data_IF_521860524809
#
_entry.id   IF_521860524809
#
_cell.length_a   1.000
_cell.length_b   1.000
_cell.length_c   1.000
_cell.angle_alpha   90.00
_cell.angle_beta   90.00
_cell.angle_gamma   90.00
#
_symmetry.space_group_name_H-M   'P 1'
#
loop_
_entity.id
_entity.type
_entity.pdbx_description
1 polymer ?
#
# COMPACT_ATOMS: atom_id res chain seq x y z
N UNK A 1 29.14 14.98 -12.19
CA UNK A 1 29.19 16.32 -13.20
C UNK A 1 27.54 17.18 -13.22
N UNK A 2 27.41 18.39 -12.59
CA UNK A 2 26.29 19.30 -12.54
C UNK A 2 25.61 19.11 -13.23
N UNK A 3 24.67 19.13 -13.66
CA UNK A 3 23.42 19.78 -14.60
C UNK A 3 23.30 21.44 -15.12
N UNK A 4 24.05 21.63 -15.60
CA UNK A 4 23.76 23.29 -15.62
C UNK A 4 22.58 23.81 -15.44
N UNK A 5 22.03 24.77 -14.01
CA UNK A 5 21.04 24.86 -13.88
C UNK A 5 19.77 25.53 -15.62
N UNK A 6 20.75 25.39 -16.38
CA UNK A 6 20.14 26.14 -17.42
C UNK A 6 19.03 24.74 -18.04
N UNK A 7 19.85 24.04 -17.98
CA UNK A 7 19.26 22.45 -18.40
C UNK A 7 17.93 21.91 -17.95
N UNK A 8 18.62 21.62 -16.52
CA UNK A 8 17.02 21.43 -15.16
C UNK A 8 15.77 22.38 -15.67
N UNK A 9 16.16 23.53 -15.79
CA UNK A 9 14.75 24.30 -15.71
C UNK A 9 13.95 24.11 -17.58
N UNK A 10 14.71 23.91 -18.13
CA UNK A 10 14.26 23.38 -19.60
C UNK A 10 13.28 22.08 -19.62
N UNK A 11 13.97 21.25 -18.90
CA UNK A 11 13.32 20.12 -18.48
C UNK A 11 12.17 20.18 -17.68
N UNK A 12 12.31 20.78 -16.43
CA UNK A 12 11.05 21.28 -15.39
C UNK A 12 9.85 21.84 -16.05
N UNK A 13 10.17 22.50 -16.96
CA UNK A 13 9.36 23.13 -17.53
C UNK A 13 8.32 22.71 -19.15
N UNK A 14 9.63 21.89 -19.59
CA UNK A 14 8.54 20.44 -20.95
C UNK A 14 8.22 19.41 -19.85
N UNK A 15 8.06 19.17 -18.79
CA UNK A 15 7.31 18.15 -17.67
C UNK A 15 6.02 19.00 -17.72
N UNK A 16 5.77 20.17 -17.40
CA UNK A 16 4.80 21.12 -16.46
C UNK A 16 3.68 21.30 -17.90
N UNK A 17 4.63 21.75 -19.23
CA UNK A 17 3.65 21.85 -20.11
C UNK A 17 2.92 20.61 -20.40
N UNK A 18 3.61 19.45 -20.52
CA UNK A 18 3.40 18.33 -21.24
C UNK A 18 2.42 17.83 -20.01
N UNK A 19 1.83 18.31 -19.02
CA UNK A 19 1.19 17.32 -17.77
C UNK A 19 -0.35 18.24 -18.27
N UNK A 20 -1.65 17.04 -18.11
CA UNK A 20 -2.84 17.72 -18.23
C UNK A 20 -3.28 18.90 -17.10
N UNK A 21 -4.19 19.53 -17.45
CA UNK A 21 -4.78 21.00 -17.13
C UNK A 21 -4.77 20.85 -15.56
N UNK A 22 -5.52 19.39 -15.05
CA UNK A 22 -5.89 19.21 -13.27
C UNK A 22 -4.25 18.68 -12.73
N UNK A 23 -3.08 18.20 -13.52
CA UNK A 23 -2.07 18.52 -13.16
C UNK A 23 -0.86 19.81 -12.87
N UNK A 24 -1.11 20.98 -13.98
CA UNK A 24 -1.04 21.72 -13.93
C UNK A 24 -1.72 22.48 -12.80
N UNK A 25 -2.61 22.49 -12.31
CA UNK A 25 -3.36 23.36 -11.88
C UNK A 25 -2.49 22.32 -10.18
N UNK A 26 -2.90 21.24 -10.02
CA UNK A 26 -2.31 20.94 -8.73
C UNK A 26 -0.44 21.29 -8.57
N UNK A 27 0.26 21.54 -9.42
CA UNK A 27 1.55 22.40 -9.53
C UNK A 27 1.04 23.38 -9.44
N UNK A 28 0.76 24.38 -9.55
CA UNK A 28 0.47 25.70 -9.31
C UNK A 28 -0.11 26.04 -8.02
N UNK A 29 -1.04 25.46 -7.24
CA UNK A 29 -1.18 25.40 -6.05
C UNK A 29 -0.23 25.08 -4.82
N UNK A 30 0.47 24.18 -5.51
CA UNK A 30 2.17 23.89 -4.77
C UNK A 30 3.12 24.76 -4.93
N UNK A 31 3.08 25.90 -5.81
CA UNK A 31 4.00 26.45 -6.52
C UNK A 31 5.16 25.98 -7.38
N UNK A 32 5.01 26.56 -8.24
CA UNK A 32 6.02 26.13 -9.73
C UNK A 32 7.48 25.78 -9.13
N UNK A 33 8.20 27.12 -8.26
CA UNK A 33 9.49 26.97 -8.16
C UNK A 33 9.51 25.67 -6.76
N UNK A 34 8.70 25.78 -5.95
CA UNK A 34 9.00 24.58 -4.63
C UNK A 34 8.62 23.14 -5.41
N UNK A 35 7.87 23.11 -6.43
CA UNK A 35 8.19 22.07 -7.35
C UNK A 35 9.25 21.20 -7.75
N UNK A 36 9.49 20.03 -7.89
CA UNK A 36 11.03 19.14 -8.15
C UNK A 36 10.13 17.85 -8.70
N UNK A 37 9.69 17.98 -10.39
CA UNK A 37 10.09 16.95 -10.88
C UNK A 37 10.53 15.89 -11.39
N UNK A 38 11.94 16.01 -10.47
CA UNK A 38 13.12 14.96 -10.61
C UNK A 38 13.34 14.41 -9.19
N UNK A 39 12.63 14.62 -8.12
CA UNK A 39 12.55 13.71 -7.08
C UNK A 39 12.47 12.25 -7.01
N UNK A 40 13.83 11.93 -7.21
CA UNK A 40 13.88 10.13 -7.22
C UNK A 40 12.96 9.06 -6.32
N UNK A 41 12.31 8.32 -7.01
CA UNK A 41 11.59 7.15 -6.32
C UNK A 41 12.03 7.18 -5.11
N UNK A 42 10.88 7.06 -3.62
CA UNK A 42 11.62 6.87 -2.41
C UNK A 42 12.01 5.29 -2.21
N UNK A 43 12.85 5.41 -1.58
CA UNK A 43 13.70 4.23 -1.42
C UNK A 43 12.66 3.31 -0.34
N UNK A 44 12.06 1.75 -0.51
CA UNK A 44 11.02 0.78 -0.09
C UNK A 44 11.46 0.94 1.61
N UNK A 45 12.59 0.99 2.10
CA UNK A 45 12.79 0.55 3.22
C UNK A 45 12.51 2.25 4.45
N UNK A 46 11.65 3.26 3.43
CA UNK A 46 11.26 4.75 4.27
C UNK A 46 9.75 4.36 4.22
N UNK A 47 9.55 3.71 3.75
CA UNK A 47 7.76 3.39 4.20
C UNK A 47 7.85 3.08 5.21
N UNK A 48 7.82 3.83 6.03
CA UNK A 48 7.45 3.10 7.80
C UNK A 48 5.38 2.45 7.30
N UNK A 49 6.07 1.25 7.73
CA UNK A 49 4.42 0.36 8.08
C UNK A 49 4.11 0.58 9.27
N UNK A 50 2.99 0.88 9.44
CA UNK A 50 2.24 1.18 11.04
C UNK A 50 2.54 -0.27 11.95
N UNK A 51 2.44 -0.16 12.76
CA UNK A 51 2.90 -1.42 13.90
C UNK A 51 1.98 -1.90 13.64
N UNK A 52 0.62 -1.67 13.22
CA UNK A 52 -0.96 -2.92 12.82
C UNK A 52 -0.70 -3.71 11.55
N UNK A 53 0.12 -3.43 11.06
CA UNK A 53 0.90 -3.80 9.49
C UNK A 53 2.00 -4.74 9.84
N UNK A 54 2.85 -4.45 10.42
CA UNK A 54 3.87 -4.97 10.09
C UNK A 54 3.23 -6.86 11.85
N UNK A 55 2.09 -6.15 12.14
CA UNK A 55 1.88 -7.22 13.02
C UNK A 55 1.04 -8.47 12.29
N UNK A 56 0.22 -7.19 11.84
CA UNK A 56 -0.58 -8.74 10.42
C UNK A 56 0.19 -9.42 9.55
N UNK A 57 1.45 -9.04 8.99
CA UNK A 57 2.17 -9.67 8.16
C UNK A 57 2.87 -10.77 8.56
N UNK A 58 3.19 -10.60 10.28
CA UNK A 58 3.81 -11.41 11.11
C UNK A 58 2.90 -12.54 11.17
N UNK A 59 1.48 -12.69 11.52
CA UNK A 59 0.48 -13.59 12.14
C UNK A 59 0.05 -14.32 10.82
N UNK A 60 0.06 -13.56 9.29
CA UNK A 60 0.20 -14.23 8.04
C UNK A 60 1.15 -15.15 7.76
N UNK A 61 2.59 -14.82 8.19
CA UNK A 61 3.42 -15.78 7.63
C UNK A 61 3.59 -17.07 8.90
N UNK A 62 2.83 -16.41 10.06
CA UNK A 62 2.92 -17.75 10.91
C UNK A 62 1.61 -18.68 10.54
N UNK A 63 0.74 -18.18 9.90
CA UNK A 63 -0.54 -19.12 9.46
C UNK A 63 0.00 -20.18 8.23
N UNK A 64 0.98 -19.34 7.27
CA UNK A 64 1.59 -20.27 5.67
C UNK A 64 2.66 -21.52 7.01
N UNK A 65 3.10 -21.15 7.86
CA UNK A 65 4.14 -21.77 8.50
C UNK A 65 3.13 -23.02 9.05
N UNK A 66 2.58 -23.07 9.24
CA UNK A 66 1.58 -23.98 10.42
C UNK A 66 0.55 -24.93 9.28
N UNK A 67 0.66 -24.18 7.85
CA UNK A 67 -0.63 -25.12 7.04
C UNK A 67 0.09 -25.12 5.69
N UNK A 68 1.46 -25.67 5.55
CA UNK A 68 2.04 -26.01 4.28
C UNK A 68 1.64 -26.69 3.32
N UNK A 69 0.35 -27.25 3.53
CA UNK A 69 -0.22 -27.80 2.49
C UNK A 69 -1.51 -27.30 2.23
N UNK A 70 -1.49 -25.74 2.35
CA UNK A 70 -2.74 -25.20 2.02
C UNK A 70 -2.62 -24.43 0.35
N UNK A 71 -1.90 -25.22 -0.50
CA UNK A 71 -1.65 -24.94 -1.86
C UNK A 71 -2.34 -23.92 -2.32
N UNK A 72 -1.42 -23.16 -2.98
CA UNK A 72 -2.69 -21.50 -3.23
C UNK A 72 -2.95 -20.63 -2.11
N UNK A 73 -2.94 -20.61 -0.69
CA UNK A 73 -2.90 -19.95 0.34
C UNK A 73 -1.95 -18.54 0.03
N UNK A 74 -1.08 -18.64 -0.41
CA UNK A 74 0.04 -17.27 -0.65
C UNK A 74 -0.64 -16.82 -2.00
N UNK A 75 -1.43 -17.04 -2.61
CA UNK A 75 -1.65 -16.46 -4.21
C UNK A 75 -3.22 -15.60 -3.25
N UNK A 76 -3.69 -15.45 -2.15
CA UNK A 76 -4.28 -15.04 -1.49
C UNK A 76 -3.58 -13.72 -0.39
N UNK A 77 -2.31 -13.47 -0.56
CA UNK A 77 -1.26 -13.34 0.17
C UNK A 77 -2.23 -11.79 1.05
N UNK A 78 -2.70 -10.91 -0.36
CA UNK A 78 -2.75 -9.62 -0.04
C UNK A 78 -4.29 -9.11 0.99
N UNK A 79 -5.14 -9.98 0.43
CA UNK A 79 -6.29 -10.27 0.77
C UNK A 79 -6.42 -10.65 2.42
N UNK A 80 -5.37 -11.89 2.80
CA UNK A 80 -5.26 -12.34 3.91
C UNK A 80 -4.66 -11.20 4.86
N UNK A 81 -3.90 -10.46 4.43
CA UNK A 81 -3.20 -9.36 4.94
C UNK A 81 -4.31 -8.24 5.46
N UNK A 82 -4.93 -7.67 4.86
CA UNK A 82 -5.81 -6.85 4.38
C UNK A 82 -7.10 -7.65 5.56
N UNK A 83 -7.45 -8.78 5.48
CA UNK A 83 -8.59 -9.26 6.42
C UNK A 83 -7.42 -9.09 7.63
N UNK A 84 -6.19 -9.38 8.28
CA UNK A 84 -5.66 -9.76 9.76
C UNK A 84 -5.30 -7.98 10.01
N UNK A 85 -5.05 -7.30 9.28
CA UNK A 85 -5.02 -5.83 9.95
C UNK A 85 -6.59 -4.79 10.01
N UNK A 86 -7.65 -5.53 9.61
CA UNK A 86 -9.00 -4.89 9.68
C UNK A 86 -9.26 -5.55 10.92
N UNK A 87 -8.47 -6.66 10.91
CA UNK A 87 -9.62 -7.67 12.48
C UNK A 87 -8.29 -6.73 13.45
N UNK A 88 -7.23 -7.38 13.38
CA UNK A 88 -6.29 -6.31 14.71
C UNK A 88 -6.85 -4.69 14.88
N UNK A 89 -7.69 -3.99 13.98
CA UNK A 89 -8.21 -2.55 14.23
C UNK A 89 -9.70 -2.88 14.75
N UNK A 90 -10.05 -3.87 14.59
CA UNK A 90 -11.63 -4.33 15.49
C UNK A 90 -12.65 -3.81 14.58
N UNK A 91 -12.06 -3.84 13.37
CA UNK A 91 -13.31 -3.52 12.55
C UNK A 91 -14.72 -4.28 12.27
N UNK A 92 -15.83 -3.80 12.20
CA UNK A 92 -17.33 -4.74 12.69
C UNK A 92 -17.62 -5.38 10.88
N UNK A 93 -16.85 -5.16 10.03
CA UNK A 93 -16.93 -5.95 9.35
C UNK A 93 -16.13 -7.11 9.31
N UNK A 94 -14.93 -7.28 9.68
CA UNK A 94 -13.85 -8.11 9.91
C UNK A 94 -14.23 -9.23 10.95
N UNK A 95 -14.88 -8.39 11.86
CA UNK A 95 -15.35 -9.13 13.14
C UNK A 95 -16.65 -10.05 12.84
N UNK A 96 -17.40 -9.65 11.93
CA UNK A 96 -18.72 -10.28 11.96
C UNK A 96 -18.15 -11.48 10.70
N UNK A 97 -17.40 -11.43 9.89
CA UNK A 97 -16.79 -12.75 9.12
C UNK A 97 -16.12 -13.41 9.97
N UNK A 98 -15.50 -13.35 10.97
CA UNK A 98 -15.11 -13.95 11.71
C UNK A 98 -15.72 -15.04 12.43
N UNK A 99 -16.76 -14.07 12.81
CA UNK A 99 -18.26 -14.75 13.73
C UNK A 99 -19.04 -15.95 12.86
N UNK A 100 -19.21 -14.94 11.43
CA UNK A 100 -19.41 -16.29 10.73
C UNK A 100 -18.79 -17.43 9.88
N UNK A 101 -17.35 -17.68 10.01
CA UNK A 101 -16.80 -18.53 9.58
C UNK A 101 -16.75 -19.18 10.97
N UNK A 102 -16.73 -19.12 12.33
CA UNK A 102 -16.71 -19.82 13.25
C UNK A 102 -18.14 -20.23 13.34
N UNK A 103 -18.88 -19.53 13.58
CA UNK A 103 -20.71 -20.49 12.91
C UNK A 103 -20.76 -21.70 11.99
N UNK A 104 -20.22 -21.33 10.49
CA UNK A 104 -20.07 -22.11 9.35
C UNK A 104 -19.61 -23.64 10.01
N UNK A 105 -18.13 -23.50 10.94
CA UNK A 105 -17.41 -24.64 11.14
C UNK A 105 -18.04 -25.66 11.92
N UNK A 106 -18.85 -25.16 13.09
CA UNK A 106 -20.19 -25.44 14.23
C UNK A 106 -21.39 -26.30 13.54
N UNK A 107 -21.52 -25.27 12.68
CA UNK A 107 -23.22 -25.62 11.84
C UNK A 107 -22.58 -26.69 10.54
N UNK A 108 -21.61 -27.27 10.22
CA UNK A 108 -21.16 -28.20 9.39
C UNK A 108 -21.17 -29.62 9.84
N UNK A 109 -21.35 -29.99 10.78
CA UNK A 109 -22.29 -30.90 11.42
C UNK A 109 -23.17 -32.16 10.70
N UNK A 110 -22.74 -32.27 9.33
CA UNK A 110 -23.44 -33.04 8.36
C UNK A 110 -22.60 -34.27 7.82
#
# INVERSE_FOLDING_TARGET
MSESSSEYETKKRAIFEGMSQRGQKRILRLGYENWDPFQEPKDPREQILGTVYVKADTIVRQFYAANPTNEGACDFHKDLLDFAVSLLRGERRAQILHEFCNWFQGNRGE
#
